data_IF_773845982170
#
_entry.id   IF_773845982170
#
_cell.length_a   1.000
_cell.length_b   1.000
_cell.length_c   1.000
_cell.angle_alpha   90.00
_cell.angle_beta   90.00
_cell.angle_gamma   90.00
#
_symmetry.space_group_name_H-M   'P 1'
#
loop_
_entity.id
_entity.type
_entity.pdbx_description
1 polymer ?
#
# COMPACT_ATOMS: atom_id res chain seq x y z
N UNK A 1 0.37 -10.57 1.08
CA UNK A 1 -0.58 -11.06 0.76
C UNK A 1 -2.03 -11.00 0.99
N UNK A 2 -3.14 -10.40 0.11
CA UNK A 2 -4.29 -10.17 0.59
C UNK A 2 -5.22 -11.83 0.21
N UNK A 3 -6.27 -11.74 1.12
CA UNK A 3 -7.17 -13.18 0.86
C UNK A 3 -7.98 -12.48 -0.44
N UNK A 4 -8.64 -13.95 -0.80
CA UNK A 4 -9.64 -14.36 -1.72
C UNK A 4 -10.88 -13.40 -1.22
N UNK A 5 -11.35 -12.80 -2.04
CA UNK A 5 -12.52 -11.80 -1.71
C UNK A 5 -12.53 -10.65 -0.89
N UNK A 6 -11.08 -10.18 -0.48
CA UNK A 6 -10.98 -8.77 0.26
C UNK A 6 -11.34 -7.80 -0.97
N UNK A 7 -11.36 -6.87 -0.95
CA UNK A 7 -11.32 -5.31 -1.85
C UNK A 7 -9.72 -5.90 -2.30
N UNK A 8 -9.88 -5.72 -3.60
CA UNK A 8 -8.51 -5.33 -4.04
C UNK A 8 -7.99 -3.81 -4.27
N UNK A 9 -6.45 -3.78 -3.90
CA UNK A 9 -6.37 -2.29 -3.87
C UNK A 9 -5.06 -2.02 -5.09
N UNK A 10 -5.35 -2.40 -6.24
CA UNK A 10 -4.95 -1.67 -7.75
C UNK A 10 -6.24 -1.81 -8.27
N UNK A 11 -7.16 -2.25 -8.11
CA UNK A 11 -8.52 -2.14 -9.16
C UNK A 11 -10.15 -2.41 -8.20
N UNK A 12 -10.49 -1.90 -8.84
CA UNK A 12 -12.20 -1.92 -8.05
C UNK A 12 -13.14 -3.30 -8.30
N UNK A 13 -12.42 -3.99 -7.63
CA UNK A 13 -12.69 -5.14 -7.52
C UNK A 13 -12.57 -6.30 -6.54
N UNK A 14 -12.98 -7.64 -6.15
CA UNK A 14 -12.50 -8.64 -5.36
C UNK A 14 -11.13 -9.11 -5.57
N UNK A 15 -10.49 -9.51 -4.90
CA UNK A 15 -9.03 -9.93 -4.75
C UNK A 15 -9.38 -11.49 -5.07
N UNK A 16 -8.77 -11.79 -5.91
CA UNK A 16 -8.68 -13.13 -6.43
C UNK A 16 -7.65 -13.81 -6.46
N UNK A 17 -6.30 -13.32 -5.38
CA UNK A 17 -5.01 -14.07 -5.22
C UNK A 17 -4.19 -13.88 -6.37
N UNK A 18 -4.52 -12.99 -7.26
CA UNK A 18 -3.64 -12.84 -8.61
C UNK A 18 -2.18 -12.81 -8.00
N UNK A 19 -1.30 -11.74 -6.70
CA UNK A 19 0.13 -11.40 -6.16
C UNK A 19 0.79 -10.57 -7.04
N UNK A 20 -0.26 -9.46 -7.72
CA UNK A 20 0.19 -8.84 -8.70
C UNK A 20 0.91 -7.60 -7.80
N UNK A 21 0.16 -7.15 -6.71
CA UNK A 21 0.25 -6.02 -5.49
C UNK A 21 1.49 -6.87 -4.63
N UNK A 22 2.29 -7.67 -4.85
CA UNK A 22 3.26 -7.85 -3.77
C UNK A 22 4.24 -7.82 -4.49
N UNK A 23 4.07 -8.26 -6.02
CA UNK A 23 5.63 -7.59 -7.36
C UNK A 23 5.99 -6.27 -6.79
N UNK A 24 7.61 -6.48 -7.47
CA UNK A 24 8.30 -4.70 -7.31
C UNK A 24 7.75 -4.87 -8.69
N UNK A 25 7.13 -3.20 -8.66
CA UNK A 25 6.93 -2.55 -9.99
C UNK A 25 8.08 -1.91 -11.07
N UNK A 26 9.23 -2.02 -10.16
CA UNK A 26 10.47 -1.94 -11.30
C UNK A 26 10.85 -3.29 -11.51
N UNK A 27 10.96 -4.11 -10.71
CA UNK A 27 11.53 -5.58 -10.89
C UNK A 27 10.42 -6.73 -10.85
N UNK A 28 9.96 -7.65 -11.78
CA UNK A 28 8.90 -8.26 -12.13
C UNK A 28 9.44 -9.87 -10.96
N UNK A 29 10.84 -9.61 -11.35
CA UNK A 29 11.21 -11.37 -10.56
C UNK A 29 11.20 -10.86 -8.87
N UNK A 30 11.02 -9.82 -8.57
CA UNK A 30 11.14 -9.38 -6.96
C UNK A 30 9.81 -9.36 -6.27
N UNK A 31 10.21 -9.64 -5.26
CA UNK A 31 8.06 -9.46 -4.20
C UNK A 31 8.79 -7.86 -3.86
N UNK A 32 7.54 -7.27 -3.41
CA UNK A 32 7.65 -5.76 -3.31
C UNK A 32 8.36 -5.96 -1.48
N UNK A 33 9.20 -5.36 -1.46
CA UNK A 33 9.51 -5.11 0.37
C UNK A 33 9.90 -3.79 0.96
N UNK A 34 8.83 -2.66 -0.22
CA UNK A 34 8.69 -1.71 0.45
C UNK A 34 10.02 -0.81 0.76
N UNK A 35 11.06 -0.89 -0.36
CA UNK A 35 12.36 -0.26 -0.54
C UNK A 35 11.83 1.19 -0.94
N UNK A 36 10.74 1.65 -1.71
CA UNK A 36 10.25 2.92 -1.99
C UNK A 36 10.65 3.45 -3.28
N UNK A 37 12.21 2.53 -3.94
CA UNK A 37 12.38 2.68 -4.76
C UNK A 37 11.85 3.48 -6.17
N UNK A 38 10.40 2.55 -6.35
CA UNK A 38 9.54 3.03 -7.50
C UNK A 38 8.58 4.10 -7.19
N UNK A 39 8.74 5.21 -5.93
CA UNK A 39 8.81 6.68 -5.97
C UNK A 39 9.30 7.21 -6.82
N UNK A 40 8.14 8.49 -7.12
CA UNK A 40 8.73 9.14 -8.01
C UNK A 40 9.99 10.21 -6.94
N UNK A 41 11.17 10.41 -6.91
CA UNK A 41 11.73 11.68 -5.89
C UNK A 41 12.16 12.98 -6.84
N UNK A 42 11.90 13.15 -7.72
CA UNK A 42 11.98 14.33 -8.85
C UNK A 42 11.58 15.86 -7.83
N UNK A 43 11.03 15.56 -6.39
CA UNK A 43 10.66 17.02 -5.68
C UNK A 43 12.06 17.20 -4.95
N UNK A 44 12.10 17.96 -4.32
CA UNK A 44 12.73 19.24 -3.63
C UNK A 44 12.43 18.58 -2.07
N UNK A 45 11.40 17.63 -1.71
CA UNK A 45 10.98 17.06 -0.92
C UNK A 45 9.84 15.72 -0.66
N UNK A 46 10.04 14.86 -0.19
CA UNK A 46 9.02 13.70 0.16
C UNK A 46 7.67 14.34 0.87
N UNK A 47 6.92 14.46 0.55
CA UNK A 47 5.66 14.40 1.03
C UNK A 47 4.95 13.34 1.70
N UNK A 48 3.97 13.15 2.23
CA UNK A 48 2.94 12.07 3.12
C UNK A 48 1.91 12.71 3.64
N UNK A 49 0.67 12.88 2.49
CA UNK A 49 -0.52 13.27 2.99
C UNK A 49 -1.03 12.54 4.35
N UNK A 50 -1.69 13.02 5.45
CA UNK A 50 -2.42 12.53 6.44
C UNK A 50 -3.75 12.67 5.91
N UNK A 51 -4.73 11.74 5.83
CA UNK A 51 -6.02 12.65 5.71
C UNK A 51 -6.81 12.50 7.21
N UNK A 52 -6.69 12.09 8.12
CA UNK A 52 -6.74 12.06 8.86
C UNK A 52 -6.20 11.82 10.41
N UNK A 53 -6.78 12.53 11.74
CA UNK A 53 -5.55 11.56 13.13
C UNK A 53 -6.85 11.05 13.79
N UNK A 54 -6.42 10.07 14.29
CA UNK A 54 -7.43 9.75 15.09
C UNK A 54 -7.17 9.15 16.26
N UNK A 55 -7.86 10.27 17.33
CA UNK A 55 -7.37 10.04 18.80
C UNK A 55 -7.67 8.89 19.57
N UNK A 56 -7.28 7.80 19.88
CA UNK A 56 -7.66 6.51 20.23
C UNK A 56 -8.05 7.44 21.61
N UNK A 57 -9.79 7.37 22.04
CA UNK A 57 -10.21 7.66 23.38
C UNK A 57 -10.58 6.40 24.37
N UNK A 58 -10.08 5.09 24.10
CA UNK A 58 -10.22 4.13 24.82
C UNK A 58 -10.35 3.74 25.89
N UNK A 59 -10.54 4.59 27.09
CA UNK A 59 -10.07 4.77 28.40
C UNK A 59 -11.07 5.72 29.43
N UNK A 60 -11.70 6.51 29.15
CA UNK A 60 -12.82 7.33 29.50
C UNK A 60 -13.78 6.35 29.98
N UNK A 61 -13.83 5.46 31.02
CA UNK A 61 -14.82 5.08 31.81
C UNK A 61 -14.36 4.08 32.47
#
# INVERSE_FOLDING_TARGET
MRKYGESCVLEERLCTECGECDTCELNSSKICDSCCECLETSSDYLEIQIDDILINTEGEN
#
